data_IF_794808344451
#
_entry.id   IF_794808344451
#
_cell.length_a   1.000
_cell.length_b   1.000
_cell.length_c   1.000
_cell.angle_alpha   90.00
_cell.angle_beta   90.00
_cell.angle_gamma   90.00
#
_symmetry.space_group_name_H-M   'P 1'
#
loop_
_entity.id
_entity.type
_entity.pdbx_description
1 polymer ?
#
# COMPACT_ATOMS: atom_id res chain seq x y z
N UNK A 1 -1.06 8.67 -32.24
CA UNK A 1 -2.59 9.20 -32.13
C UNK A 1 -3.11 8.82 -30.84
N UNK A 2 -2.89 7.49 -30.72
CA UNK A 2 -3.77 6.11 -29.48
C UNK A 2 -2.54 6.38 -28.25
N UNK A 3 -1.43 6.56 -28.62
CA UNK A 3 -0.53 6.97 -27.11
C UNK A 3 -0.66 8.25 -26.45
N UNK A 4 -1.05 9.36 -27.47
CA UNK A 4 -1.12 11.14 -27.23
C UNK A 4 -2.53 11.03 -25.89
N UNK A 5 -3.48 10.27 -26.27
CA UNK A 5 -4.52 9.95 -26.30
C UNK A 5 -5.10 9.44 -24.77
N UNK A 6 -3.95 7.76 -24.64
CA UNK A 6 -3.63 7.69 -23.80
C UNK A 6 -3.06 8.28 -22.52
N UNK A 7 -1.95 9.78 -22.50
CA UNK A 7 -1.25 9.93 -21.51
C UNK A 7 -2.03 11.01 -21.44
N UNK A 8 -2.68 11.56 -21.76
CA UNK A 8 -3.75 13.03 -21.42
C UNK A 8 -5.09 12.65 -20.64
N UNK A 9 -5.46 11.12 -20.78
CA UNK A 9 -6.60 10.58 -20.36
C UNK A 9 -6.18 10.08 -18.77
N UNK A 10 -4.26 10.12 -19.08
CA UNK A 10 -3.52 9.35 -17.72
C UNK A 10 -3.31 10.85 -16.48
N UNK A 11 -3.54 12.07 -17.45
CA UNK A 11 -2.94 13.12 -16.33
C UNK A 11 -4.30 13.62 -15.88
N UNK A 12 -5.95 13.39 -16.85
CA UNK A 12 -6.72 13.66 -16.16
C UNK A 12 -7.83 12.76 -15.01
N UNK A 13 -7.12 11.60 -14.82
CA UNK A 13 -7.37 10.64 -14.02
C UNK A 13 -6.89 11.05 -12.66
N UNK A 14 -5.56 11.13 -12.83
CA UNK A 14 -4.16 11.69 -11.88
C UNK A 14 -4.91 12.85 -11.00
N UNK A 15 -5.57 14.21 -11.61
CA UNK A 15 -6.31 15.11 -11.38
C UNK A 15 -7.78 14.72 -10.48
N UNK A 16 -8.76 14.21 -11.15
CA UNK A 16 -9.31 13.29 -10.54
C UNK A 16 -9.43 12.69 -9.28
N UNK A 17 -8.65 11.79 -9.27
CA UNK A 17 -8.14 10.85 -8.39
C UNK A 17 -7.80 11.83 -7.06
N UNK A 18 -6.90 12.67 -7.06
CA UNK A 18 -6.52 13.87 -5.61
C UNK A 18 -8.08 14.81 -5.79
N UNK A 19 -8.79 15.33 -6.60
CA UNK A 19 -10.07 15.62 -6.28
C UNK A 19 -10.33 14.99 -5.12
N UNK A 20 -11.19 13.85 -5.50
CA UNK A 20 -11.92 12.84 -4.52
C UNK A 20 -10.75 12.33 -3.63
N UNK A 21 -10.03 12.53 -3.44
CA UNK A 21 -9.11 11.96 -2.36
C UNK A 21 -9.23 13.27 -1.45
N UNK A 22 -9.19 14.38 -1.45
CA UNK A 22 -8.77 15.81 -0.90
C UNK A 22 -10.37 15.85 -0.17
N UNK A 23 -11.64 15.27 -0.84
CA UNK A 23 -13.05 15.09 -0.61
C UNK A 23 -13.26 14.25 0.25
N UNK A 24 -12.63 13.05 0.05
CA UNK A 24 -12.99 11.88 0.91
C UNK A 24 -12.10 12.26 2.52
N UNK A 25 -10.83 12.80 1.77
CA UNK A 25 -10.30 13.20 3.55
C UNK A 25 -10.84 14.42 4.48
N UNK A 26 -11.71 15.21 3.83
CA UNK A 26 -12.25 16.61 4.47
C UNK A 26 -13.84 16.21 5.25
N UNK A 27 -14.18 15.06 4.62
CA UNK A 27 -15.57 14.41 5.06
C UNK A 27 -15.36 13.49 6.23
N UNK A 28 -14.00 13.07 6.46
CA UNK A 28 -13.33 11.78 7.37
C UNK A 28 -12.74 12.45 8.21
N UNK A 29 -12.38 13.74 8.21
CA UNK A 29 -10.68 14.03 8.95
C UNK A 29 -10.48 13.96 10.69
N UNK A 30 -11.55 14.39 11.08
CA UNK A 30 -11.65 13.84 12.36
C UNK A 30 -11.59 12.38 12.55
N UNK A 31 -12.25 11.52 11.94
CA UNK A 31 -12.23 9.77 12.13
C UNK A 31 -10.53 9.88 11.88
N UNK A 32 -9.69 10.42 11.10
CA UNK A 32 -8.66 9.64 10.73
C UNK A 32 -7.66 10.07 11.42
N UNK A 33 -7.67 11.42 12.12
CA UNK A 33 -6.55 12.32 13.23
C UNK A 33 -6.99 11.62 14.21
N UNK A 34 -8.14 11.00 14.72
CA UNK A 34 -8.41 10.03 15.88
C UNK A 34 -7.82 8.30 15.84
N UNK A 35 -7.32 7.93 14.84
CA UNK A 35 -6.68 6.94 14.49
C UNK A 35 -5.50 6.85 14.76
N UNK A 36 -4.35 8.14 14.11
CA UNK A 36 -3.80 8.59 13.76
C UNK A 36 -3.46 9.40 15.33
N UNK A 37 -3.70 9.32 15.92
CA UNK A 37 -3.30 9.62 17.46
C UNK A 37 -3.12 8.08 18.79
N UNK A 38 -3.96 7.30 18.07
CA UNK A 38 -3.66 6.24 18.98
C UNK A 38 -2.51 5.43 17.74
N UNK A 39 -2.27 5.72 16.53
CA UNK A 39 -0.87 4.79 15.97
C UNK A 39 0.35 5.29 16.64
N UNK A 40 0.58 6.74 17.05
CA UNK A 40 1.51 7.01 18.02
C UNK A 40 2.53 5.83 19.23
N UNK A 41 1.35 5.70 19.79
CA UNK A 41 1.57 4.54 20.49
C UNK A 41 2.43 3.26 20.11
N UNK A 42 2.29 2.91 18.53
CA UNK A 42 2.65 1.86 18.38
C UNK A 42 3.82 1.93 17.79
N UNK A 43 4.29 3.73 17.75
CA UNK A 43 5.55 4.00 17.62
C UNK A 43 7.40 2.88 18.67
N UNK A 44 7.72 2.26 18.15
CA UNK A 44 9.38 1.91 18.60
C UNK A 44 10.34 2.55 18.08
N UNK A 45 11.94 2.62 18.67
CA UNK A 45 12.82 3.39 18.14
C UNK A 45 11.95 4.36 16.59
N UNK A 46 11.56 5.02 16.84
CA UNK A 46 10.49 5.94 15.96
C UNK A 46 9.64 5.20 14.53
N UNK A 47 9.88 4.44 14.88
CA UNK A 47 8.96 3.45 13.96
C UNK A 47 8.00 2.91 13.90
N UNK A 48 7.01 2.53 13.15
CA UNK A 48 5.24 1.67 13.04
C UNK A 48 6.09 -0.15 13.96
N UNK A 49 6.20 -0.51 15.40
CA UNK A 49 5.85 -1.14 15.62
C UNK A 49 5.18 -2.41 15.87
N UNK A 50 4.67 -4.01 15.94
CA UNK A 50 3.61 -4.49 16.80
C UNK A 50 3.59 -3.92 17.73
N UNK A 51 2.19 -4.27 18.53
CA UNK A 51 2.19 -4.28 20.17
C UNK A 51 3.06 -4.70 21.24
N UNK A 52 3.96 -5.01 21.26
CA UNK A 52 4.98 -5.92 22.04
C UNK A 52 5.97 -4.98 21.72
N UNK A 53 6.03 -4.17 20.68
CA UNK A 53 7.51 -3.54 20.11
C UNK A 53 7.89 -4.13 19.73
N UNK A 54 8.17 -5.86 19.16
CA UNK A 54 8.60 -6.41 17.92
C UNK A 54 8.81 -5.52 16.82
N UNK A 55 10.06 -5.40 15.95
CA UNK A 55 10.19 -4.59 14.93
C UNK A 55 10.12 -5.74 13.71
N UNK A 56 10.10 -6.33 14.04
CA UNK A 56 10.01 -7.32 12.46
C UNK A 56 9.30 -7.13 11.62
N UNK A 57 7.97 -6.65 11.56
CA UNK A 57 7.39 -6.45 10.59
C UNK A 57 7.09 -5.06 10.46
N UNK A 58 8.17 -4.31 10.67
CA UNK A 58 8.34 -2.96 10.83
C UNK A 58 8.42 -1.94 9.63
N UNK A 59 8.67 -2.74 8.52
CA UNK A 59 9.10 -2.23 7.12
C UNK A 59 7.63 -2.69 6.19
N UNK A 60 7.02 -3.67 6.55
CA UNK A 60 5.84 -3.74 5.73
C UNK A 60 4.47 -3.20 6.54
N UNK A 61 4.83 -2.58 7.75
CA UNK A 61 3.95 -1.94 8.10
C UNK A 61 3.84 -0.44 7.85
N UNK A 62 4.77 -0.13 7.80
CA UNK A 62 5.63 1.28 7.43
C UNK A 62 5.37 1.66 6.06
N UNK A 63 5.27 0.13 5.26
CA UNK A 63 4.83 0.51 4.12
C UNK A 63 3.44 0.28 3.44
N UNK A 64 2.34 -0.18 4.00
CA UNK A 64 0.88 -0.53 4.23
C UNK A 64 0.34 0.91 4.88
N UNK A 65 1.02 1.77 5.93
CA UNK A 65 0.76 2.87 6.73
C UNK A 65 0.39 3.91 5.84
N UNK A 66 1.85 3.60 5.00
CA UNK A 66 2.14 5.33 3.78
C UNK A 66 0.96 5.08 2.50
N UNK A 67 0.85 3.88 2.33
CA UNK A 67 0.25 3.54 0.84
C UNK A 67 -1.26 4.11 1.27
N UNK A 68 -1.67 3.83 2.62
CA UNK A 68 -3.10 3.93 3.18
C UNK A 68 -3.21 4.93 3.36
N UNK A 69 -2.16 5.89 4.41
CA UNK A 69 -2.82 7.52 4.17
C UNK A 69 -2.65 8.01 3.46
N UNK A 70 -1.67 7.75 2.27
CA UNK A 70 -1.57 8.90 1.03
C UNK A 70 -3.06 8.45 0.03
N UNK A 71 -3.63 7.45 0.25
CA UNK A 71 -4.42 6.20 -1.01
C UNK A 71 -6.19 7.62 -0.04
N UNK A 72 -5.64 7.71 1.39
CA UNK A 72 -7.25 8.16 1.82
C UNK A 72 -6.76 9.73 2.00
N UNK A 73 -5.84 10.43 1.48
CA UNK A 73 -5.77 12.13 1.27
C UNK A 73 -5.26 12.62 2.68
N UNK A 74 -4.64 11.87 3.28
CA UNK A 74 -4.40 12.78 4.30
C UNK A 74 -2.83 13.23 4.33
N UNK A 75 -3.25 14.41 5.26
CA UNK A 75 -2.09 15.39 4.95
C UNK A 75 -0.94 15.63 5.42
N UNK A 76 -1.02 14.33 6.89
CA UNK A 76 -0.10 14.09 8.04
C UNK A 76 0.10 13.23 8.46
N UNK A 77 1.21 12.49 9.06
CA UNK A 77 1.04 11.47 9.60
C UNK A 77 0.69 11.41 11.22
N UNK A 78 0.88 10.15 12.09
CA UNK A 78 0.77 10.05 13.43
C UNK A 78 1.44 10.89 14.37
N UNK A 79 2.64 11.73 13.52
CA UNK A 79 3.77 12.41 14.57
C UNK A 79 3.19 14.00 14.36
N UNK A 80 2.40 14.27 13.33
CA UNK A 80 2.21 15.50 13.06
C UNK A 80 2.92 15.99 11.88
N UNK A 81 3.71 15.59 11.08
CA UNK A 81 4.66 15.88 9.92
C UNK A 81 4.54 15.57 8.83
N UNK A 82 4.48 16.47 7.76
CA UNK A 82 3.70 16.69 6.56
C UNK A 82 3.73 14.77 6.41
N UNK A 83 2.80 14.40 5.38
CA UNK A 83 2.70 12.74 5.05
C UNK A 83 4.26 12.40 4.07
N UNK A 84 4.45 13.66 3.19
CA UNK A 84 5.41 13.10 2.04
C UNK A 84 7.19 12.80 2.72
N UNK A 85 6.88 13.86 4.22
CA UNK A 85 7.95 13.96 5.18
C UNK A 85 8.23 12.83 5.94
N UNK A 86 7.29 12.57 6.65
CA UNK A 86 6.81 11.33 7.25
C UNK A 86 7.78 9.88 6.73
N UNK A 87 6.85 9.83 5.39
CA UNK A 87 7.39 8.77 4.78
C UNK A 87 8.66 8.44 4.44
N UNK A 88 9.48 9.57 3.88
CA UNK A 88 10.86 9.74 3.21
C UNK A 88 11.78 9.22 4.98
N UNK A 89 11.38 10.25 5.95
CA UNK A 89 11.62 9.87 7.21
C UNK A 89 12.07 8.21 7.50
N UNK A 90 10.69 7.87 7.55
CA UNK A 90 10.87 6.38 7.79
C UNK A 90 11.62 5.61 7.09
N UNK A 91 11.50 5.86 5.70
CA UNK A 91 11.78 4.73 4.51
C UNK A 91 13.23 4.81 4.44
N UNK A 92 13.84 6.58 4.85
CA UNK A 92 15.16 5.90 5.25
C UNK A 92 15.64 5.33 6.47
N UNK A 93 15.33 5.30 7.53
CA UNK A 93 15.63 4.58 8.35
C UNK A 93 15.18 2.89 8.45
N UNK A 94 14.76 3.00 7.46
CA UNK A 94 14.69 1.42 7.06
C UNK A 94 15.38 1.18 5.71
N UNK A 95 15.73 1.92 5.22
CA UNK A 95 17.25 2.28 4.10
C UNK A 95 18.27 1.22 4.62
N UNK A 96 19.04 0.17 4.75
CA UNK A 96 20.63 0.12 5.02
C UNK A 96 21.07 0.96 3.60
N UNK A 97 20.98 0.58 2.85
CA UNK A 97 21.50 1.51 1.52
C UNK A 97 20.65 1.52 0.40
N UNK A 98 21.34 1.85 -0.63
CA UNK A 98 20.57 2.57 -1.72
C UNK A 98 20.02 1.12 -2.57
N UNK A 99 18.41 1.43 -2.45
CA UNK A 99 17.49 0.00 -3.04
C UNK A 99 18.11 -1.22 -2.17
N UNK A 100 18.35 -1.01 -0.84
CA UNK A 100 18.64 -2.52 0.07
C UNK A 100 17.96 -1.85 1.56
N UNK A 101 16.96 -3.13 1.60
CA UNK A 101 16.38 -2.76 3.15
C UNK A 101 16.06 -3.19 3.64
N UNK A 102 15.81 -3.65 5.37
CA UNK A 102 16.11 -3.85 6.47
C UNK A 102 14.47 -3.84 7.25
N UNK A 103 14.66 -4.77 8.07
CA UNK A 103 13.20 -5.20 8.51
C UNK A 103 12.85 -3.75 9.42
N UNK A 104 13.90 -4.09 10.32
CA UNK A 104 14.13 -2.72 11.75
C UNK A 104 14.97 -1.99 11.64
N UNK A 105 15.27 -0.81 12.25
CA UNK A 105 15.99 -0.15 12.69
C UNK A 105 17.09 -0.29 14.05
N UNK A 106 16.10 -1.08 14.58
CA UNK A 106 17.06 -1.46 16.19
C UNK A 106 17.93 -2.58 15.76
N UNK A 107 19.59 -2.11 16.17
CA UNK A 107 20.84 -3.05 15.81
C UNK A 107 21.44 -4.30 16.45
N UNK A 108 20.74 -4.41 17.51
CA UNK A 108 20.20 -5.42 18.72
C UNK A 108 19.48 -6.51 18.03
N UNK A 109 18.56 -6.24 17.18
CA UNK A 109 17.17 -7.30 16.46
C UNK A 109 17.87 -7.67 15.41
N UNK A 110 17.50 -9.08 15.41
CA UNK A 110 17.89 -10.13 14.17
C UNK A 110 17.15 -8.87 13.05
N UNK A 111 16.22 -8.23 12.53
CA UNK A 111 15.61 -7.31 11.99
C UNK A 111 16.39 -6.31 10.73
N UNK A 112 17.52 -6.15 12.02
CA UNK A 112 18.45 -5.38 11.47
C UNK A 112 18.73 -6.01 10.34
N UNK A 113 19.50 -6.99 10.27
CA UNK A 113 20.50 -7.67 9.23
C UNK A 113 19.46 -7.52 7.79
N UNK A 114 20.11 -6.60 6.48
CA UNK A 114 19.36 -6.44 5.82
C UNK A 114 19.00 -8.22 5.23
N UNK A 115 19.59 -8.79 5.12
CA UNK A 115 19.57 -10.34 4.89
C UNK A 115 18.46 -10.77 5.28
N UNK A 116 17.81 -10.86 6.52
CA UNK A 116 16.72 -10.81 6.62
C UNK A 116 15.10 -10.62 6.40
N UNK A 117 15.44 -9.61 5.26
CA UNK A 117 14.29 -8.55 4.84
C UNK A 117 13.71 -9.59 3.83
N UNK A 118 12.12 -9.81 4.27
CA UNK A 118 11.22 -10.90 3.58
C UNK A 118 11.08 -10.15 2.17
N UNK A 119 10.39 -10.92 1.09
CA UNK A 119 9.73 -10.00 -0.03
C UNK A 119 8.51 -9.53 0.78
N UNK A 120 7.79 -10.00 1.52
CA UNK A 120 6.72 -8.78 1.94
C UNK A 120 6.53 -8.01 2.59
N UNK A 121 7.71 -7.93 3.28
CA UNK A 121 8.10 -6.82 3.59
C UNK A 121 9.06 -5.48 2.64
N UNK A 122 9.34 -6.07 1.38
CA UNK A 122 9.81 -5.13 0.51
C UNK A 122 8.38 -4.92 -0.73
N UNK A 123 7.46 -5.91 -0.66
CA UNK A 123 6.32 -5.98 -1.29
C UNK A 123 5.18 -4.76 -1.12
N UNK A 124 5.41 -4.25 0.38
CA UNK A 124 4.82 -3.42 0.97
C UNK A 124 5.59 -2.17 0.55
N UNK A 125 6.55 -1.53 0.64
CA UNK A 125 7.79 -1.01 0.60
C UNK A 125 7.52 -0.60 -1.02
N UNK A 126 7.39 -1.06 -1.96
CA UNK A 126 7.01 -1.09 -3.03
C UNK A 126 5.81 -0.24 -3.44
N UNK A 127 4.45 -0.65 -2.78
CA UNK A 127 3.48 -0.10 -3.10
C UNK A 127 3.37 1.53 -2.27
N UNK A 128 4.07 1.85 -1.39
CA UNK A 128 4.40 3.11 -0.96
C UNK A 128 5.32 3.80 -1.59
N UNK A 129 6.07 3.37 -2.47
CA UNK A 129 7.03 4.11 -3.35
C UNK A 129 6.74 4.91 -4.03
N UNK A 130 5.33 3.45 -5.23
CA UNK A 130 4.58 3.56 -6.36
C UNK A 130 3.59 4.65 -6.14
N UNK A 131 3.09 4.95 -4.68
CA UNK A 131 1.66 5.75 -4.94
C UNK A 131 2.47 6.91 -4.74
N UNK A 132 3.75 7.44 -3.93
CA UNK A 132 4.01 8.14 -3.60
C UNK A 132 5.19 8.92 -4.65
N UNK A 133 5.06 8.33 -5.74
CA UNK A 133 5.94 8.33 -6.48
C UNK A 133 7.59 8.42 -6.38
N UNK A 134 7.72 7.66 -5.70
CA UNK A 134 9.28 8.42 -4.88
C UNK A 134 10.35 7.06 -5.91
N UNK A 135 10.48 7.57 -7.11
CA UNK A 135 10.43 6.76 -8.62
C UNK A 135 12.49 6.81 -8.46
N UNK A 136 13.00 7.41 -7.57
CA UNK A 136 14.47 7.13 -7.53
C UNK A 136 14.75 6.16 -6.20
N UNK A 137 13.86 6.44 -5.36
CA UNK A 137 13.90 4.91 -4.57
C UNK A 137 13.55 3.67 -5.41
N UNK A 138 12.43 3.68 -6.45
CA UNK A 138 12.50 2.70 -7.06
C UNK A 138 13.43 1.92 -8.03
N UNK A 139 14.50 2.96 -8.66
CA UNK A 139 15.15 2.77 -9.50
C UNK A 139 15.98 2.21 -8.61
N UNK A 140 16.43 2.80 -7.39
CA UNK A 140 17.16 2.37 -6.75
C UNK A 140 17.74 0.32 -6.38
N UNK A 141 16.25 0.48 -6.22
CA UNK A 141 15.76 -0.50 -5.77
C UNK A 141 15.65 -1.83 -6.90
N UNK A 142 15.20 -1.21 -7.76
CA UNK A 142 15.15 -2.36 -9.19
C UNK A 142 16.87 -2.45 -9.43
N UNK A 143 17.77 -1.72 -9.57
CA UNK A 143 19.35 -1.51 -9.59
C UNK A 143 19.64 -2.49 -9.21
N UNK A 144 19.25 -2.76 -7.16
CA UNK A 144 19.75 -3.97 -6.48
C UNK A 144 18.92 -5.33 -7.49
N UNK A 145 17.72 -5.35 -7.23
CA UNK A 145 16.88 -6.39 -7.77
C UNK A 145 17.76 -7.00 -9.37
N UNK A 146 18.39 -6.46 -10.30
CA UNK A 146 18.78 -6.82 -11.02
C UNK A 146 20.13 -7.13 -10.62
N UNK A 147 21.00 -6.80 -10.03
CA UNK A 147 22.29 -7.61 -9.15
C UNK A 147 22.45 -8.96 -8.60
N UNK A 148 20.77 -8.55 -8.22
CA UNK A 148 20.55 -10.23 -7.72
C UNK A 148 20.15 -11.00 -8.36
N UNK A 149 19.43 -10.61 -9.81
CA UNK A 149 19.29 -11.19 -11.08
C UNK A 149 17.73 -12.25 -10.82
N UNK A 150 16.98 -10.83 -9.97
CA UNK A 150 15.44 -10.76 -9.57
C UNK A 150 15.11 -11.51 -8.79
N UNK A 151 16.00 -11.90 -7.50
CA UNK A 151 16.00 -12.43 -6.46
C UNK A 151 15.71 -11.31 -5.71
N UNK A 152 14.85 -11.70 -4.11
CA UNK A 152 14.71 -10.85 -2.91
C UNK A 152 16.12 -10.79 -2.50
N UNK A 153 16.15 -9.52 -1.56
CA UNK A 153 17.39 -9.69 -0.78
C UNK A 153 17.55 -10.64 0.98
N UNK A 154 16.57 -11.94 1.17
CA UNK A 154 16.08 -12.76 2.23
C UNK A 154 17.39 -13.80 1.98
N UNK A 155 18.33 -13.94 2.03
CA UNK A 155 19.04 -14.83 1.73
C UNK A 155 19.79 -15.87 2.93
N UNK A 156 19.12 -15.20 4.19
CA UNK A 156 18.91 -15.90 5.78
C UNK A 156 17.53 -16.21 5.97
N UNK A 157 17.01 -16.43 7.33
CA UNK A 157 16.20 -16.65 7.64
C UNK A 157 14.91 -15.49 8.41
N UNK A 158 14.20 -15.33 8.29
CA UNK A 158 13.09 -13.94 8.68
C UNK A 158 13.31 -13.71 10.47
N UNK A 159 14.13 -14.89 10.77
CA UNK A 159 13.94 -14.16 12.15
C UNK A 159 15.14 -14.89 13.21
N UNK A 160 16.13 -15.00 12.41
CA UNK A 160 17.19 -16.01 13.08
C UNK A 160 18.24 -14.71 13.44
N UNK A 161 18.95 -15.38 14.61
CA UNK A 161 20.17 -14.26 15.33
C UNK A 161 21.45 -14.46 14.65
N UNK A 162 22.60 -14.20 14.38
CA UNK A 162 23.67 -15.32 13.76
C UNK A 162 24.30 -15.93 15.04
N UNK A 163 24.26 -15.84 16.15
CA UNK A 163 24.64 -16.88 16.91
C UNK A 163 23.79 -18.10 17.10
N UNK A 164 22.75 -18.20 16.46
CA UNK A 164 21.37 -19.21 15.78
C UNK A 164 21.86 -20.30 15.34
N UNK A 165 21.22 -21.52 15.18
CA UNK A 165 21.30 -22.71 14.46
C UNK A 165 20.68 -22.81 12.96
N UNK A 166 19.67 -21.38 13.82
CA UNK A 166 18.63 -21.42 12.38
C UNK A 166 19.70 -20.10 11.80
N UNK A 167 20.66 -19.61 11.63
CA UNK A 167 21.20 -19.00 10.72
C UNK A 167 22.04 -19.31 9.91
N UNK A 168 21.31 -19.38 9.37
CA UNK A 168 21.89 -20.28 7.60
C UNK A 168 21.29 -20.31 6.60
N UNK A 169 21.80 -20.26 5.11
CA UNK A 169 21.87 -19.26 4.42
C UNK A 169 20.21 -20.19 3.74
N UNK A 170 19.77 -19.64 3.17
CA UNK A 170 18.75 -19.90 2.16
C UNK A 170 18.34 -19.30 0.74
N UNK A 171 17.87 -19.84 -0.44
CA UNK A 171 17.37 -19.13 -1.54
C UNK A 171 16.69 -18.36 -1.23
N UNK A 172 17.13 -17.12 -1.54
CA UNK A 172 15.81 -16.08 -1.34
C UNK A 172 14.73 -15.99 -2.17
N UNK A 173 13.41 -14.96 -1.80
CA UNK A 173 12.61 -15.39 -2.31
C UNK A 173 12.13 -15.16 -3.61
N UNK A 174 11.64 -15.60 -4.77
CA UNK A 174 11.59 -15.65 -6.12
C UNK A 174 10.51 -14.15 -6.10
N UNK A 175 10.35 -13.28 -7.11
CA UNK A 175 9.58 -12.55 -6.58
C UNK A 175 7.75 -12.85 -7.04
N UNK A 176 6.70 -12.44 -7.16
CA UNK A 176 5.52 -12.31 -7.44
C UNK A 176 5.19 -11.79 -8.83
N UNK A 177 4.27 -12.37 -9.88
CA UNK A 177 3.90 -11.32 -11.26
C UNK A 177 3.08 -10.18 -10.08
N UNK A 178 2.71 -9.61 -9.19
CA UNK A 178 2.31 -8.99 -8.89
C UNK A 178 3.26 -8.01 -7.69
N UNK A 179 4.52 -8.59 -7.52
CA UNK A 179 5.78 -8.04 -6.99
C UNK A 179 6.12 -7.28 -8.17
N UNK A 180 6.89 -7.85 -9.04
CA UNK A 180 7.49 -7.48 -10.54
C UNK A 180 6.83 -6.54 -10.78
N UNK A 181 5.46 -6.18 -10.89
CA UNK A 181 4.65 -5.19 -11.58
C UNK A 181 4.32 -4.15 -11.09
N UNK A 182 4.96 -3.90 -9.32
CA UNK A 182 5.06 -3.02 -8.58
C UNK A 182 6.42 -2.62 -8.85
N UNK A 183 7.30 -2.72 -9.06
CA UNK A 183 8.77 -2.63 -9.05
C UNK A 183 8.74 -2.46 -10.40
N UNK A 184 8.32 -2.45 -11.94
CA UNK A 184 8.77 -1.66 -12.69
C UNK A 184 7.47 -0.59 -12.49
N UNK A 185 6.59 -0.16 -11.97
CA UNK A 185 5.79 1.02 -12.19
C UNK A 185 6.94 1.65 -11.35
N UNK A 186 7.77 1.56 -10.28
CA UNK A 186 8.60 2.11 -9.56
C UNK A 186 9.89 2.68 -10.33
N UNK A 187 10.02 2.40 -11.32
CA UNK A 187 10.95 3.19 -12.39
C UNK A 187 10.49 4.48 -12.82
N UNK A 188 9.05 4.90 -12.91
CA UNK A 188 8.32 6.15 -13.33
C UNK A 188 8.50 5.94 -14.79
N UNK A 189 8.46 4.97 -15.51
CA UNK A 189 9.07 4.95 -16.82
C UNK A 189 7.79 4.15 -17.64
N UNK A 190 7.18 5.32 -18.71
CA UNK A 190 5.59 4.72 -19.13
C UNK A 190 6.17 3.66 -20.42
N UNK A 191 7.11 3.32 -20.67
CA UNK A 191 7.37 2.50 -21.68
C UNK A 191 7.82 0.51 -20.63
N UNK A 192 7.52 0.54 -19.86
CA UNK A 192 7.10 -0.71 -18.95
C UNK A 192 5.93 -1.09 -19.31
N UNK A 193 4.59 -0.45 -19.44
CA UNK A 193 3.47 -0.44 -19.12
C UNK A 193 3.13 -1.98 -20.03
N UNK A 194 3.65 -2.28 -21.03
CA UNK A 194 3.11 -3.98 -21.83
C UNK A 194 3.15 -4.41 -21.08
N UNK A 195 4.46 -4.68 -20.31
CA UNK A 195 5.21 -5.89 -19.29
C UNK A 195 4.64 -5.76 -18.32
N UNK A 196 3.81 -4.54 -17.99
CA UNK A 196 3.11 -4.40 -16.49
C UNK A 196 1.60 -4.64 -17.16
N UNK A 197 1.37 -4.70 -18.05
CA UNK A 197 -0.06 -4.77 -18.48
C UNK A 197 -0.24 -6.63 -18.34
N UNK A 198 0.85 -7.07 -19.26
CA UNK A 198 1.28 -9.19 -18.86
C UNK A 198 1.11 -9.41 -17.47
N UNK A 199 1.71 -8.70 -16.29
CA UNK A 199 2.14 -9.46 -14.93
C UNK A 199 0.62 -8.69 -14.51
N UNK A 200 0.15 -7.72 -14.39
CA UNK A 200 -1.42 -7.79 -13.91
C UNK A 200 -2.66 -9.12 -14.16
N UNK A 201 -2.22 -9.37 -15.21
CA UNK A 201 -3.40 -10.39 -15.46
C UNK A 201 -3.74 -11.46 -14.69
N UNK A 202 -2.45 -11.41 -13.62
CA UNK A 202 -1.92 -12.39 -12.36
C UNK A 202 -2.86 -11.78 -11.26
N UNK A 203 -3.29 -10.10 -11.34
CA UNK A 203 -3.99 -10.11 -10.21
C UNK A 203 -5.13 -10.65 -9.95
N UNK A 204 -5.90 -10.66 -11.74
CA UNK A 204 -7.36 -11.83 -11.34
C UNK A 204 -6.90 -13.17 -10.97
N UNK A 205 -5.64 -14.08 -10.69
CA UNK A 205 -5.71 -14.91 -10.72
C UNK A 205 -5.39 -14.97 -9.16
N UNK A 206 -4.72 -14.41 -8.28
CA UNK A 206 -4.26 -13.65 -6.79
C UNK A 206 -5.61 -14.14 -6.20
N UNK A 207 -6.51 -12.83 -7.18
CA UNK A 207 -7.66 -13.20 -5.95
C UNK A 207 -8.78 -14.06 -6.57
N UNK A 208 -9.09 -14.70 -7.85
CA UNK A 208 -9.87 -15.27 -7.82
C UNK A 208 -9.46 -16.73 -7.44
N UNK A 209 -8.41 -17.44 -7.17
CA UNK A 209 -7.86 -18.28 -6.76
C UNK A 209 -7.55 -18.89 -5.73
N UNK A 210 -6.23 -18.10 -5.23
CA UNK A 210 -5.34 -17.84 -4.23
C UNK A 210 -6.01 -17.46 -2.68
N UNK A 211 -6.07 -15.92 -3.19
CA UNK A 211 -7.26 -15.73 -1.97
C UNK A 211 -8.23 -16.69 -1.10
N UNK A 212 -9.04 -17.10 -2.25
CA UNK A 212 -9.95 -18.27 -2.36
C UNK A 212 -9.61 -19.93 -1.85
N UNK A 213 -8.44 -20.21 -1.99
CA UNK A 213 -8.40 -21.71 -1.82
C UNK A 213 -8.07 -22.19 -0.38
N UNK A 214 -8.23 -20.81 0.71
CA UNK A 214 -7.42 -21.25 1.82
C UNK A 214 -8.31 -20.20 3.03
N UNK A 215 -9.48 -20.18 2.85
CA UNK A 215 -9.86 -19.19 4.14
C UNK A 215 -9.25 -19.21 5.54
N UNK A 216 -8.39 -20.17 6.35
CA UNK A 216 -8.54 -20.40 7.37
C UNK A 216 -6.77 -20.24 7.68
N UNK A 217 -6.18 -20.36 6.42
CA UNK A 217 -4.44 -20.54 6.50
C UNK A 217 -3.61 -18.99 6.24
N UNK A 218 -4.53 -18.02 5.30
CA UNK A 218 -4.30 -16.74 5.09
C UNK A 218 -4.60 -15.19 5.44
N UNK A 219 -4.82 -15.13 6.97
CA UNK A 219 -5.12 -13.97 7.48
C UNK A 219 -4.53 -13.02 7.16
N UNK A 220 -3.49 -12.73 6.78
CA UNK A 220 -2.02 -11.98 6.33
C UNK A 220 -2.27 -11.74 4.66
N UNK A 221 -2.96 -12.17 4.16
CA UNK A 221 -3.93 -11.91 2.63
C UNK A 221 -3.93 -10.62 2.55
N UNK A 222 -5.25 -10.45 3.14
CA UNK A 222 -5.58 -9.06 2.60
C UNK A 222 -4.82 -7.40 3.20
N UNK A 223 -4.11 -7.46 3.97
CA UNK A 223 -3.13 -6.69 4.93
C UNK A 223 -2.00 -6.52 3.23
N UNK A 224 -1.56 -7.83 2.74
CA UNK A 224 -0.40 -7.52 1.57
C UNK A 224 -1.50 -7.07 -0.03
N UNK A 225 -2.51 -7.82 -0.06
CA UNK A 225 -3.19 -7.27 -1.37
C UNK A 225 -3.81 -6.18 -1.43
N UNK A 226 -4.58 -5.33 -0.45
CA UNK A 226 -5.16 -3.84 -0.20
C UNK A 226 -3.90 -2.70 -0.70
N UNK A 227 -2.84 -2.87 -0.01
CA UNK A 227 -2.11 -1.90 -0.33
C UNK A 227 -1.29 -1.96 -2.00
N UNK A 228 -0.79 -3.08 -2.11
CA UNK A 228 -0.48 -3.44 -3.32
C UNK A 228 -1.40 -3.55 -5.02
N UNK A 229 -2.72 -3.01 -4.15
CA UNK A 229 -3.74 -2.98 -5.57
C UNK A 229 -4.55 -1.12 -4.97
N UNK A 230 -4.02 -0.52 -4.19
CA UNK A 230 -4.00 0.58 -4.03
C UNK A 230 -3.11 1.37 -5.14
N UNK A 231 -1.59 0.82 -5.18
CA UNK A 231 -0.27 1.09 -5.74
C UNK A 231 -0.44 0.81 -6.72
N UNK A 232 -0.98 -0.35 -7.47
CA UNK A 232 -1.50 -0.73 -8.59
C UNK A 232 -2.60 -0.08 -9.43
N UNK A 233 -3.45 0.64 -9.10
CA UNK A 233 -4.21 1.54 -9.51
C UNK A 233 -3.91 2.81 -9.64
N UNK A 234 -2.99 3.38 -8.69
CA UNK A 234 -2.32 4.94 -8.82
C UNK A 234 -1.59 5.05 -9.91
N UNK A 235 -1.03 4.20 -10.00
CA UNK A 235 0.04 4.62 -11.49
C UNK A 235 -0.12 3.30 -12.82
N UNK A 236 -0.11 3.84 -13.78
CA UNK A 236 0.17 3.37 -15.02
C UNK A 236 -1.38 1.94 -14.76
N UNK A 237 -2.58 2.26 -14.12
CA UNK A 237 -3.23 1.36 -13.91
C UNK A 237 -3.71 0.49 -15.40
N UNK A 238 -4.00 -0.55 -15.27
CA UNK A 238 -3.96 -1.76 -16.53
C UNK A 238 -5.64 -1.88 -16.04
N UNK A 239 -6.24 -2.65 -17.20
CA UNK A 239 -7.46 -2.98 -17.31
C UNK A 239 -8.04 -4.15 -16.39
N UNK A 240 -6.53 -5.20 -16.10
CA UNK A 240 -6.37 -6.47 -15.23
C UNK A 240 -6.18 -5.87 -13.68
N UNK A 241 -5.97 -4.78 -13.28
CA UNK A 241 -5.76 -3.96 -11.60
C UNK A 241 -6.96 -3.53 -11.68
N UNK A 242 -7.63 -2.99 -12.62
CA UNK A 242 -9.02 -2.07 -12.20
C UNK A 242 -10.42 -3.25 -12.34
N UNK A 243 -9.98 -4.45 -12.92
CA UNK A 243 -10.65 -5.33 -12.95
C UNK A 243 -10.83 -6.30 -11.26
N UNK A 244 -9.58 -6.66 -11.41
CA UNK A 244 -9.01 -6.82 -10.06
C UNK A 244 -9.45 -6.49 -9.07
N UNK A 245 -9.25 -5.78 -8.52
CA UNK A 245 -9.83 -4.40 -7.77
C UNK A 245 -11.56 -4.40 -7.62
N UNK A 246 -12.16 -4.61 -8.33
CA UNK A 246 -13.78 -5.02 -8.85
C UNK A 246 -14.05 -6.18 -7.91
N UNK A 247 -13.57 -7.10 -8.51
CA UNK A 247 -13.58 -8.44 -7.96
C UNK A 247 -13.08 -8.82 -6.68
N UNK A 248 -11.59 -8.26 -6.59
CA UNK A 248 -11.72 -8.04 -4.84
C UNK A 248 -12.44 -7.35 -3.57
N UNK A 249 -13.40 -6.74 -4.02
CA UNK A 249 -14.18 -5.31 -3.08
C UNK A 249 -15.62 -6.49 -3.11
N UNK A 250 -15.66 -7.37 -4.11
CA UNK A 250 -16.99 -8.04 -4.10
C UNK A 250 -17.14 -9.14 -2.46
N UNK A 251 -15.82 -9.30 -2.17
CA UNK A 251 -15.43 -9.85 -0.42
C UNK A 251 -15.17 -8.92 -0.26
N UNK A 252 -16.22 -7.53 0.59
CA UNK A 252 -15.58 -6.81 1.15
C UNK A 252 -16.02 -6.92 2.80
N UNK A 253 -17.18 -7.81 2.99
CA UNK A 253 -16.91 -8.06 4.21
C UNK A 253 -16.39 -9.33 4.83
N UNK A 254 -15.84 -10.09 4.12
CA UNK A 254 -14.52 -11.17 4.62
C UNK A 254 -13.41 -10.72 4.76
N UNK A 255 -12.92 -9.65 3.51
CA UNK A 255 -11.67 -8.48 4.05
C UNK A 255 -11.96 -8.33 5.13
N UNK A 256 -12.75 -7.62 5.63
CA UNK A 256 -12.92 -6.58 6.77
C UNK A 256 -12.67 -7.75 7.98
N UNK A 257 -13.29 -8.53 8.21
CA UNK A 257 -13.22 -9.43 9.43
C UNK A 257 -11.18 -9.98 9.16
N UNK A 258 -10.81 -10.23 7.99
CA UNK A 258 -10.10 -11.09 7.99
C UNK A 258 -8.59 -9.58 8.50
N UNK A 259 -9.05 -8.28 8.04
CA UNK A 259 -7.77 -7.43 7.76
C UNK A 259 -8.01 -6.86 10.08
N UNK A 260 -9.00 -7.12 10.75
CA UNK A 260 -9.70 -7.18 11.78
C UNK A 260 -8.71 -8.35 12.51
N UNK A 261 -9.12 -9.14 11.94
CA UNK A 261 -8.46 -10.96 12.65
C UNK A 261 -6.58 -10.30 12.91
N UNK A 262 -6.11 -10.19 12.00
CA UNK A 262 -4.77 -10.11 12.00
C UNK A 262 -4.09 -9.07 12.75
N UNK A 263 -5.02 -8.19 13.03
CA UNK A 263 -4.80 -6.87 13.68
C UNK A 263 -5.38 -6.86 14.92
N UNK A 264 -5.12 -7.95 15.95
CA UNK A 264 -6.03 -8.26 16.97
C UNK A 264 -4.91 -8.78 17.99
N UNK A 265 -5.13 -7.64 19.29
CA UNK A 265 -3.78 -7.81 20.37
C UNK A 265 -3.42 -9.74 20.32
N UNK A 266 -3.47 -10.61 20.15
CA UNK A 266 -3.15 -11.85 20.14
C UNK A 266 -2.19 -12.47 19.12
N UNK A 267 -2.36 -11.88 18.28
CA UNK A 267 -1.72 -11.52 17.00
C UNK A 267 -0.31 -10.64 17.06
N UNK A 268 0.12 -9.73 18.17
CA UNK A 268 0.48 -9.07 18.06
C UNK A 268 0.53 -7.90 17.07
N UNK A 269 -1.24 -7.70 16.53
CA UNK A 269 -1.66 -6.86 15.74
C UNK A 269 -1.89 -5.18 15.88
N UNK A 270 -1.84 -4.22 15.20
CA UNK A 270 -2.40 -2.63 15.41
C UNK A 270 -3.24 -2.70 15.20
N UNK A 271 -4.42 -2.02 16.04
CA UNK A 271 -5.81 -2.12 15.69
C UNK A 271 -6.45 -0.45 14.83
N UNK A 272 -5.07 0.61 15.46
CA UNK A 272 -5.54 1.31 14.65
C UNK A 272 -5.05 1.64 12.91
N UNK A 273 -4.22 0.53 12.87
CA UNK A 273 -3.56 0.20 11.22
C UNK A 273 -4.94 -0.56 10.46
N UNK A 274 -5.40 -1.44 11.37
CA UNK A 274 -6.86 -2.11 10.79
C UNK A 274 -7.86 -1.29 10.14
N UNK A 275 -8.30 -0.16 11.11
CA UNK A 275 -9.36 1.05 10.92
C UNK A 275 -8.58 2.12 9.43
N UNK A 276 -7.61 2.22 9.18
CA UNK A 276 -7.03 2.38 7.68
C UNK A 276 -7.57 1.68 6.89
N UNK A 277 -7.18 0.37 7.00
CA UNK A 277 -7.34 -0.65 5.72
C UNK A 277 -8.86 -0.71 5.43
N UNK A 278 -9.81 -0.15 6.88
CA UNK A 278 -11.62 -0.45 6.09
C UNK A 278 -12.10 0.89 5.99
N UNK A 279 -11.27 2.18 6.67
CA UNK A 279 -11.52 3.67 5.83
C UNK A 279 -11.17 3.44 4.15
N UNK A 280 -9.92 2.49 3.60
CA UNK A 280 -9.36 2.63 2.71
C UNK A 280 -10.53 1.93 1.83
N UNK A 281 -11.00 0.94 2.17
CA UNK A 281 -12.22 0.00 1.45
C UNK A 281 -13.10 0.51 1.09
N UNK A 282 -13.89 1.27 2.05
CA UNK A 282 -14.79 1.71 2.19
C UNK A 282 -14.72 3.15 1.19
N UNK A 283 -13.59 4.00 0.83
CA UNK A 283 -13.27 5.09 -0.16
C UNK A 283 -13.42 3.66 -1.17
N UNK A 284 -12.76 3.24 -1.30
CA UNK A 284 -12.77 1.98 -2.59
C UNK A 284 -13.99 1.77 -3.45
N UNK A 285 -14.95 1.41 -2.40
CA UNK A 285 -16.33 1.27 -2.67
C UNK A 285 -17.41 1.99 -3.51
N UNK A 286 -16.77 3.24 -2.65
CA UNK A 286 -17.35 4.42 -3.06
C UNK A 286 -16.97 4.97 -4.46
N UNK A 287 -15.90 4.69 -4.74
CA UNK A 287 -15.08 5.46 -5.84
C UNK A 287 -15.30 4.17 -7.41
N UNK A 288 -15.57 2.39 -6.54
CA UNK A 288 -15.84 1.45 -8.12
C UNK A 288 -16.53 1.06 -7.90
N UNK A 289 -17.55 0.99 -6.98
CA UNK A 289 -18.83 -0.12 -6.72
C UNK A 289 -20.23 0.28 -6.50
N UNK A 290 -20.28 1.77 -6.25
CA UNK A 290 -21.32 2.75 -6.38
C UNK A 290 -21.15 3.85 -7.74
N UNK A 291 -21.76 3.01 -9.02
CA UNK A 291 -22.96 3.66 -9.71
C UNK A 291 -23.26 2.68 -10.93
N UNK A 292 -24.56 2.57 -10.52
CA UNK A 292 -25.85 2.69 -11.02
C UNK A 292 -26.76 3.70 -11.17
N UNK A 293 -26.63 4.68 -10.02
CA UNK A 293 -27.80 5.64 -10.01
C UNK A 293 -27.21 6.81 -10.04
N UNK A 294 -26.16 7.54 -9.80
CA UNK A 294 -25.76 8.83 -10.09
C UNK A 294 -25.31 9.35 -11.60
N UNK A 295 -25.41 8.51 -12.86
CA UNK A 295 -25.68 9.03 -14.16
C UNK A 295 -26.83 10.07 -14.67
N UNK A 296 -27.34 10.68 -13.23
CA UNK A 296 -27.97 11.47 -13.66
C UNK A 296 -28.25 12.91 -13.02
N UNK A 297 -26.80 13.07 -12.59
CA UNK A 297 -27.18 14.58 -12.26
C UNK A 297 -26.42 15.64 -12.25
N UNK A 298 -26.51 16.32 -13.72
CA UNK A 298 -25.61 17.21 -14.71
C UNK A 298 -25.10 18.49 -13.27
N UNK A 299 -23.50 18.16 -13.30
CA UNK A 299 -22.83 19.20 -12.43
C UNK A 299 -23.44 20.81 -12.37
N UNK A 300 -24.15 20.98 -13.29
CA UNK A 300 -25.43 22.21 -13.03
C UNK A 300 -26.65 22.18 -12.49
N UNK A 301 -26.79 21.07 -11.36
CA UNK A 301 -28.22 21.10 -11.08
C UNK A 301 -27.00 21.80 -9.02
N UNK A 302 -26.27 21.03 -8.86
CA UNK A 302 -25.43 21.57 -7.94
C UNK A 302 -25.64 22.84 -7.40
N UNK A 303 -24.73 23.47 -8.76
CA UNK A 303 -25.14 24.98 -8.58
C UNK A 303 -26.37 25.85 -8.46
N UNK A 304 -27.36 25.31 -8.60
CA UNK A 304 -28.88 25.57 -8.64
C UNK A 304 -29.69 25.70 -7.73
N UNK A 305 -29.09 24.25 -6.48
CA UNK A 305 -29.54 24.32 -5.00
C UNK A 305 -29.04 25.14 -3.96
N UNK A 306 -28.00 26.08 -4.44
CA UNK A 306 -27.03 27.01 -3.53
C UNK A 306 -27.42 28.74 -3.92
N UNK A 307 -28.22 28.80 -5.04
CA UNK A 307 -29.15 29.76 -5.22
C UNK A 307 -29.99 30.25 -4.85
N UNK A 308 -30.87 29.46 -4.46
CA UNK A 308 -32.43 29.35 -3.90
C UNK A 308 -32.43 29.49 -2.54
N UNK A 309 -31.28 29.41 -1.84
CA UNK A 309 -31.29 29.45 -0.05
C UNK A 309 -30.86 30.62 0.41
N UNK A 310 -30.54 31.83 -0.68
CA UNK A 310 -30.26 33.18 -0.27
C UNK A 310 -30.95 34.42 -1.23
N UNK A 311 -32.63 33.65 -0.92
CA UNK A 311 -33.63 34.92 -1.62
C UNK A 311 -34.93 34.28 -0.58
N UNK A 312 -34.34 34.27 0.89
CA UNK A 312 -35.43 34.51 2.10
C UNK A 312 -34.63 35.28 3.07
N UNK A 313 -35.00 36.24 2.80
CA UNK A 313 -35.48 37.39 4.08
C UNK A 313 -35.83 38.57 3.27
#
# INVERSE_FOLDING_TARGET
>A
MFWLLFTLSGAWIDRLDNFHNGYFYLSHQKTIESILAQMSEYRHNGLISQLDKDMGDTLQRTGSYYTLLNFLGAEKDDLGRPLAQGYAADMDQLTYKDGIYRRSNDPEYWGFNPNNCSRDQIFAAQAAIVTFRDFDRGRSLFHQFLKRGFLNQNVRHNWSYPWEKSYVWKLPDIPTPSQLSLLLRGLGNRLVYPIVFLLDAFIIADIQFFRRLDKRQLWDYDVKALPSLIAANSYLPTLWSRWGLSLYLRDRNDITQRVYHYNQDKFNGIKPLADLYIMSLEKMNDQFVTTPSSLGVPVSQVAKQRNVSSQSD
#
